data_IF_137541850364
#
_entry.id   IF_137541850364
#
_cell.length_a   1.000
_cell.length_b   1.000
_cell.length_c   1.000
_cell.angle_alpha   90.00
_cell.angle_beta   90.00
_cell.angle_gamma   90.00
#
_symmetry.space_group_name_H-M   'P 1'
#
loop_
_entity.id
_entity.type
_entity.pdbx_description
1 polymer ?
#
# COMPACT_ATOMS: atom_id res chain seq x y z
N UNK A 1 -9.72 4.29 15.50
CA UNK A 1 -8.78 5.67 14.43
C UNK A 1 -7.75 4.59 13.98
N UNK A 2 -7.72 5.17 12.82
CA UNK A 2 -6.55 4.73 11.40
C UNK A 2 -5.31 4.23 12.12
N UNK A 3 -4.84 3.64 12.00
CA UNK A 3 -3.02 3.61 12.08
C UNK A 3 -2.31 4.74 11.17
N UNK A 4 -1.15 5.15 11.73
CA UNK A 4 -0.50 6.28 10.93
C UNK A 4 0.39 6.08 11.19
N UNK A 5 1.41 5.52 9.96
CA UNK A 5 2.71 4.87 10.19
C UNK A 5 3.79 5.54 9.23
N UNK A 6 4.93 6.15 9.46
CA UNK A 6 5.77 6.98 8.55
C UNK A 6 6.35 5.97 7.83
N UNK A 7 6.69 6.48 6.35
CA UNK A 7 7.15 5.59 5.79
C UNK A 7 8.54 5.95 5.97
N UNK A 8 9.87 5.07 6.15
CA UNK A 8 10.87 5.23 6.25
C UNK A 8 11.62 5.54 5.04
N UNK A 9 12.97 6.52 5.18
CA UNK A 9 13.70 7.08 4.11
C UNK A 9 14.06 5.84 3.10
N UNK A 10 14.74 4.81 3.61
CA UNK A 10 14.93 3.49 3.13
C UNK A 10 13.88 2.89 1.90
N UNK A 11 12.32 3.31 2.30
CA UNK A 11 11.61 3.24 1.07
C UNK A 11 11.22 4.54 0.13
N UNK A 12 11.84 5.51 0.38
CA UNK A 12 12.01 6.86 -0.80
C UNK A 12 11.99 6.41 -2.34
N UNK A 13 12.60 5.32 -2.67
CA UNK A 13 12.78 4.56 -3.76
C UNK A 13 11.52 4.17 -4.56
N UNK A 14 10.64 3.39 -3.46
CA UNK A 14 9.39 2.94 -3.94
C UNK A 14 8.46 4.26 -3.39
N UNK A 15 8.49 5.21 -2.69
CA UNK A 15 7.58 6.18 -2.31
C UNK A 15 7.73 7.37 -3.63
N UNK A 16 6.15 6.85 -4.16
CA UNK A 16 6.20 8.03 -5.25
C UNK A 16 4.66 8.89 -5.64
N UNK A 17 5.09 9.64 -4.05
CA UNK A 17 3.77 10.56 -3.36
C UNK A 17 2.39 9.75 -2.91
N UNK A 18 1.39 10.95 -3.37
CA UNK A 18 0.28 10.18 -3.02
C UNK A 18 -0.38 9.43 -3.54
N UNK A 19 -1.12 8.35 -2.83
CA UNK A 19 -1.84 7.39 -3.81
C UNK A 19 -2.14 5.86 -2.72
N UNK A 20 -2.91 5.23 -3.25
CA UNK A 20 -3.53 3.67 -2.39
C UNK A 20 -2.07 2.61 -2.71
N UNK A 21 -1.86 2.45 -1.23
CA UNK A 21 -0.35 1.16 -1.76
C UNK A 21 -1.33 0.22 -0.65
N UNK A 22 -0.63 -0.99 -0.84
CA UNK A 22 -0.44 -2.19 0.09
C UNK A 22 0.73 -2.33 1.13
N UNK A 23 0.61 -1.68 2.17
CA UNK A 23 2.06 -2.10 2.96
C UNK A 23 2.19 -3.39 3.76
N UNK A 24 3.46 -3.84 3.91
CA UNK A 24 3.88 -4.56 4.77
C UNK A 24 4.54 -3.73 6.00
N UNK A 25 4.38 -4.69 7.33
CA UNK A 25 3.86 -3.85 8.69
C UNK A 25 4.60 -4.60 9.46
N UNK A 26 5.40 -4.15 9.98
CA UNK A 26 6.07 -5.64 11.37
C UNK A 26 6.80 -4.51 12.28
N UNK A 27 6.85 -4.67 13.73
CA UNK A 27 7.10 -4.09 14.97
C UNK A 27 6.98 -2.96 14.46
N UNK A 28 5.50 -2.38 14.31
CA UNK A 28 5.02 -1.18 13.85
C UNK A 28 5.96 0.11 13.09
N UNK A 29 6.69 -0.54 12.29
CA UNK A 29 6.90 0.10 10.71
C UNK A 29 6.47 -0.84 9.86
N UNK A 30 7.28 0.27 8.42
CA UNK A 30 6.82 -0.44 7.24
C UNK A 30 8.09 -0.80 6.76
N UNK A 31 8.20 -1.94 6.32
CA UNK A 31 9.20 -2.92 5.86
C UNK A 31 9.05 -2.44 4.76
N UNK A 32 8.09 -2.45 3.60
CA UNK A 32 8.20 -2.80 2.50
C UNK A 32 6.16 -1.78 2.03
N UNK A 33 6.19 -1.49 0.80
CA UNK A 33 4.79 -0.85 0.05
C UNK A 33 5.16 -1.06 -1.30
N UNK A 34 4.19 -1.13 -2.10
CA UNK A 34 3.59 -1.09 -3.17
C UNK A 34 2.69 -0.44 -3.67
N UNK A 35 2.47 0.29 -4.97
CA UNK A 35 1.11 1.71 -5.04
C UNK A 35 0.23 0.24 -5.45
N UNK A 36 -0.93 0.08 -5.66
CA UNK A 36 -2.30 -0.20 -6.43
C UNK A 36 -1.59 -0.43 -8.10
N UNK A 37 -1.44 1.49 -8.23
CA UNK A 37 -1.46 1.56 -9.63
C UNK A 37 -0.05 1.11 -10.58
N UNK A 38 1.17 0.29 -9.30
CA UNK A 38 2.51 -0.34 -9.93
C UNK A 38 1.78 -1.44 -10.26
N UNK A 39 0.51 -1.85 -9.82
CA UNK A 39 0.31 -3.62 -9.88
C UNK A 39 -0.89 -3.86 -10.97
N UNK A 40 -1.83 -2.74 -10.77
CA UNK A 40 -2.87 -2.61 -12.07
C UNK A 40 -2.96 -0.95 -12.68
N UNK A 41 -2.51 -1.57 -14.14
CA UNK A 41 -2.31 -0.14 -14.92
C UNK A 41 -3.60 0.84 -15.06
N UNK A 42 -4.57 0.16 -14.86
CA UNK A 42 -6.22 1.16 -15.42
C UNK A 42 -6.12 1.12 -13.46
N UNK A 43 -5.90 1.42 -12.85
CA UNK A 43 -6.15 2.07 -11.56
C UNK A 43 -5.97 3.17 -11.45
N UNK A 44 -7.17 4.23 -11.19
CA UNK A 44 -6.71 5.29 -11.23
C UNK A 44 -6.65 5.91 -9.45
N UNK A 45 -5.98 6.26 -8.66
CA UNK A 45 -6.02 6.85 -7.19
C UNK A 45 -7.21 8.06 -6.94
N UNK A 46 -7.31 8.98 -8.10
CA UNK A 46 -8.49 10.08 -8.19
C UNK A 46 -9.55 9.40 -8.61
N UNK A 47 -10.08 8.02 -9.10
CA UNK A 47 -11.59 7.23 -9.35
C UNK A 47 -11.72 6.90 -8.61
N UNK A 48 -12.83 7.22 -7.26
CA UNK A 48 -13.37 6.77 -6.46
C UNK A 48 -13.84 5.53 -6.22
N UNK A 49 -13.41 4.68 -7.52
CA UNK A 49 -13.13 3.35 -7.42
C UNK A 49 -13.65 2.63 -5.84
N UNK A 50 -14.85 1.57 -5.92
CA UNK A 50 -14.58 0.84 -4.55
C UNK A 50 -13.04 0.13 -4.27
N UNK A 51 -12.80 0.75 -3.49
CA UNK A 51 -11.72 -0.26 -2.60
C UNK A 51 -11.37 -1.63 -2.61
N UNK A 52 -12.42 -2.04 -2.51
CA UNK A 52 -12.89 -3.70 -1.61
C UNK A 52 -13.04 -4.16 -2.68
N UNK A 53 -13.58 -3.18 -4.18
CA UNK A 53 -13.68 -4.62 -5.69
C UNK A 53 -12.40 -4.71 -6.43
N UNK A 54 -11.26 -4.10 -6.23
CA UNK A 54 -10.26 -3.73 -6.26
C UNK A 54 -9.28 -4.80 -5.39
N UNK A 55 -9.71 -4.84 -4.28
CA UNK A 55 -8.81 -5.97 -3.46
C UNK A 55 -8.99 -7.28 -3.59
N UNK A 56 -10.75 -7.74 -4.72
CA UNK A 56 -10.37 -8.96 -5.36
C UNK A 56 -10.19 -8.93 -6.53
N UNK A 57 -9.51 -8.07 -7.09
CA UNK A 57 -8.09 -8.24 -8.42
C UNK A 57 -7.37 -9.45 -8.15
N UNK A 58 -7.72 -10.82 -8.57
CA UNK A 58 -6.84 -12.19 -9.00
C UNK A 58 -4.93 -11.31 -9.36
N UNK A 59 -5.06 -9.98 -9.58
CA UNK A 59 -3.51 -9.94 -9.87
C UNK A 59 -2.97 -9.20 -8.65
N UNK A 60 -3.65 -8.92 -7.64
CA UNK A 60 -2.79 -8.37 -6.23
C UNK A 60 -2.32 -9.67 -5.50
N UNK A 61 -2.83 -11.33 -5.97
CA UNK A 61 -2.53 -12.57 -5.17
C UNK A 61 -1.24 -12.70 -5.15
N UNK A 62 -0.36 -12.18 -5.94
CA UNK A 62 1.19 -12.56 -6.08
C UNK A 62 2.25 -11.48 -4.47
N UNK A 63 1.16 -10.30 -5.16
CA UNK A 63 2.11 -9.05 -4.31
C UNK A 63 1.61 -8.84 -2.64
N UNK A 64 -0.11 -9.61 -2.20
CA UNK A 64 -0.27 -9.90 -1.02
C UNK A 64 0.84 -10.97 -0.23
N UNK A 65 1.04 -12.22 -1.02
CA UNK A 65 1.61 -12.96 -0.75
C UNK A 65 3.01 -12.33 -0.73
N UNK A 66 3.86 -11.68 -1.27
CA UNK A 66 5.19 -11.24 -1.16
C UNK A 66 5.29 -10.37 0.03
N UNK A 67 4.12 -9.13 0.34
CA UNK A 67 4.22 -8.45 1.21
C UNK A 67 4.04 -9.43 2.69
N UNK A 68 3.22 -10.19 2.61
CA UNK A 68 2.60 -11.42 3.56
C UNK A 68 3.87 -11.81 4.34
N UNK A 69 4.73 -12.05 3.27
CA UNK A 69 6.13 -12.87 3.44
C UNK A 69 7.40 -11.79 4.84
N UNK A 70 6.91 -10.73 4.54
CA UNK A 70 8.04 -9.76 5.15
C UNK A 70 7.44 -8.98 6.59
N UNK A 71 5.72 -9.00 6.75
CA UNK A 71 4.98 -8.68 7.62
C UNK A 71 3.77 -8.68 7.48
N UNK A 72 2.81 -8.49 8.37
CA UNK A 72 1.45 -7.89 8.18
C UNK A 72 1.26 -6.82 7.56
N UNK A 73 0.16 -7.51 6.68
CA UNK A 73 -0.40 -6.34 5.43
C UNK A 73 -1.44 -5.62 5.58
N UNK A 74 -1.55 -4.59 5.36
CA UNK A 74 -2.36 -3.51 5.22
C UNK A 74 -2.61 -2.76 3.68
N UNK A 75 -3.35 -2.39 4.38
CA UNK A 75 -4.24 -1.73 2.95
C UNK A 75 -4.32 -0.12 3.11
N UNK A 76 -3.66 1.14 2.35
CA UNK A 76 -3.91 2.31 2.81
C UNK A 76 -3.48 3.44 2.01
N UNK A 77 -3.72 4.31 2.27
CA UNK A 77 -2.96 5.78 1.30
C UNK A 77 -1.71 6.63 2.04
N UNK A 78 -1.14 6.76 0.85
CA UNK A 78 0.41 6.91 1.23
C UNK A 78 0.13 8.39 0.88
N UNK A 79 0.40 9.28 1.82
CA UNK A 79 0.65 11.07 1.75
C UNK A 79 1.07 11.37 2.39
N UNK A 80 1.90 12.39 2.24
CA UNK A 80 3.13 13.50 2.75
C UNK A 80 4.24 12.19 3.95
N UNK A 81 4.39 11.89 3.41
CA UNK A 81 5.61 10.16 3.77
C UNK A 81 5.00 9.28 5.04
N UNK A 82 3.66 9.19 4.95
CA UNK A 82 2.72 8.93 6.28
C UNK A 82 1.74 7.60 5.45
N UNK A 83 1.75 6.78 5.82
CA UNK A 83 1.02 5.81 5.18
C UNK A 83 -0.04 5.66 6.56
N UNK A 84 -1.29 6.19 6.00
CA UNK A 84 -2.84 6.17 6.83
C UNK A 84 -3.63 4.66 6.71
N UNK A 85 -3.88 3.61 7.24
CA UNK A 85 -4.59 2.56 7.05
C UNK A 85 -6.08 2.71 6.66
N UNK A 86 -6.56 1.91 5.49
CA UNK A 86 -8.04 2.11 5.39
C UNK A 86 -8.47 0.94 6.00
#
# INVERSE_FOLDING_TARGET
MPNILKIPDALESKYHGCGIAIASVTGGQIVNLVYLRDVLEEFDDEDGAALPALLDDARLGPTVRLLQSTGDVFVGMCSCWEFVEL
#
